data_IF_829505811687
#
_entry.id   IF_829505811687
#
_cell.length_a   1.000
_cell.length_b   1.000
_cell.length_c   1.000
_cell.angle_alpha   90.00
_cell.angle_beta   90.00
_cell.angle_gamma   90.00
#
_symmetry.space_group_name_H-M   'P 1'
#
loop_
_entity.id
_entity.type
_entity.pdbx_description
1 polymer ?
#
# COMPACT_ATOMS: atom_id res chain seq x y z
N UNK A 1 -32.97 10.43 2.00
CA UNK A 1 -33.37 9.48 1.26
C UNK A 1 -34.23 10.17 0.15
N UNK A 2 -35.64 10.67 0.71
CA UNK A 2 -36.35 11.19 0.71
C UNK A 2 -36.30 12.06 -0.84
N UNK A 3 -35.21 13.27 -0.75
CA UNK A 3 -34.81 14.40 -1.32
C UNK A 3 -33.31 13.77 -2.73
N UNK A 4 -33.05 12.65 -2.15
CA UNK A 4 -32.33 12.33 -2.91
C UNK A 4 -32.67 12.20 -4.57
N UNK A 5 -32.54 12.27 -5.56
CA UNK A 5 -32.82 11.92 -6.81
C UNK A 5 -32.31 10.39 -7.15
N UNK A 6 -33.22 9.99 -7.95
CA UNK A 6 -33.18 8.84 -8.68
C UNK A 6 -31.67 8.63 -9.73
N UNK A 7 -31.80 9.59 -10.73
CA UNK A 7 -30.35 9.40 -11.22
C UNK A 7 -29.58 10.78 -11.61
N UNK A 8 -28.52 10.66 -11.68
CA UNK A 8 -27.56 11.52 -11.88
C UNK A 8 -25.94 11.26 -12.50
N UNK A 9 -25.86 11.74 -13.15
CA UNK A 9 -24.22 11.54 -14.07
C UNK A 9 -23.46 12.03 -13.28
N UNK A 10 -22.53 11.39 -12.97
CA UNK A 10 -21.10 11.53 -12.68
C UNK A 10 -20.53 12.75 -12.98
N UNK A 11 -20.22 13.86 -11.90
CA UNK A 11 -19.56 14.90 -12.29
C UNK A 11 -18.32 15.10 -12.20
N UNK A 12 -17.26 14.97 -12.93
CA UNK A 12 -15.73 14.84 -12.82
C UNK A 12 -15.60 16.37 -12.24
N UNK A 13 -14.57 16.03 -11.38
CA UNK A 13 -14.21 17.31 -10.57
C UNK A 13 -14.72 18.19 -9.58
N UNK A 14 -16.04 17.29 -9.40
CA UNK A 14 -17.36 18.10 -8.34
C UNK A 14 -16.66 18.55 -7.51
N UNK A 15 -15.44 18.76 -6.49
CA UNK A 15 -15.23 19.18 -5.34
C UNK A 15 -13.94 20.16 -5.30
N UNK A 16 -13.66 20.73 -7.19
CA UNK A 16 -12.93 21.71 -7.66
C UNK A 16 -11.87 20.85 -6.90
N UNK A 17 -10.42 21.63 -8.03
CA UNK A 17 -9.00 21.11 -7.37
C UNK A 17 -8.60 22.59 -6.54
N UNK A 18 -8.06 22.04 -5.57
CA UNK A 18 -6.98 23.06 -4.27
C UNK A 18 -5.94 22.31 -4.45
N UNK A 19 -4.86 23.24 -4.77
CA UNK A 19 -3.39 22.78 -4.31
C UNK A 19 -2.99 23.65 -3.15
N UNK A 20 -2.75 22.56 -2.21
CA UNK A 20 -2.15 22.83 -0.69
C UNK A 20 -0.72 22.31 -1.00
N UNK A 21 0.23 23.34 -1.02
CA UNK A 21 1.70 22.43 -1.16
C UNK A 21 1.94 21.42 0.02
N UNK A 22 1.52 21.80 1.06
CA UNK A 22 2.03 20.76 2.48
C UNK A 22 1.24 19.41 2.02
N UNK A 23 -0.36 19.38 1.78
CA UNK A 23 -1.10 18.28 1.48
C UNK A 23 -0.62 17.45 0.59
N UNK A 24 -0.15 18.30 -0.70
CA UNK A 24 0.64 17.81 -1.95
C UNK A 24 1.96 16.51 -1.54
N UNK A 25 2.77 17.35 -0.96
CA UNK A 25 3.74 16.68 0.06
C UNK A 25 3.63 15.49 0.59
N UNK A 26 2.39 15.57 1.75
CA UNK A 26 1.94 14.81 2.79
C UNK A 26 0.99 13.52 2.16
N UNK A 27 0.48 13.83 0.71
CA UNK A 27 0.00 12.65 0.42
C UNK A 27 0.77 12.09 -0.98
N UNK A 28 2.03 12.71 -1.42
CA UNK A 28 2.92 11.95 -2.15
C UNK A 28 3.72 10.98 -1.59
N UNK A 29 3.91 11.56 -0.24
CA UNK A 29 5.08 10.22 0.49
C UNK A 29 3.88 9.22 0.89
N UNK A 30 2.56 9.38 1.31
CA UNK A 30 1.59 8.50 1.30
C UNK A 30 2.24 7.27 -0.16
N UNK A 31 2.13 8.05 -0.93
CA UNK A 31 1.86 7.19 -1.98
C UNK A 31 3.21 6.79 -2.69
N UNK A 32 4.45 7.24 -2.26
CA UNK A 32 5.45 6.61 -2.28
C UNK A 32 5.26 5.40 -1.00
N UNK A 33 5.15 5.84 -0.21
CA UNK A 33 5.13 4.37 1.12
C UNK A 33 4.28 3.37 0.47
N UNK A 34 2.87 3.94 -0.25
CA UNK A 34 2.27 2.65 -0.44
C UNK A 34 2.69 2.09 -2.03
N UNK A 35 3.37 2.49 -2.88
CA UNK A 35 4.29 1.87 -3.94
C UNK A 35 5.04 1.24 -3.75
N UNK A 36 5.72 1.30 -1.81
CA UNK A 36 6.97 0.54 -1.87
C UNK A 36 6.24 -0.82 -1.40
N UNK A 37 4.79 -0.54 -0.83
CA UNK A 37 4.03 -1.97 0.18
C UNK A 37 3.34 -2.58 -1.10
N UNK A 38 2.90 -1.58 -2.60
CA UNK A 38 2.80 -2.63 -3.38
C UNK A 38 3.59 -3.69 -4.26
N UNK A 39 4.54 -3.13 -4.21
CA UNK A 39 5.68 -4.07 -4.51
C UNK A 39 6.30 -5.14 -3.51
N UNK A 40 6.05 -5.05 -2.32
CA UNK A 40 6.13 -5.93 -1.62
C UNK A 40 5.08 -7.10 -1.91
N UNK A 41 3.82 -6.73 -1.79
CA UNK A 41 2.77 -7.48 -2.14
C UNK A 41 2.62 -8.39 -3.28
N UNK A 42 3.60 -7.50 -4.42
CA UNK A 42 3.52 -8.32 -6.14
C UNK A 42 4.09 -9.60 -5.81
N UNK A 43 5.67 -9.16 -4.96
CA UNK A 43 6.62 -9.86 -4.85
C UNK A 43 5.90 -11.24 -3.95
N UNK A 44 5.34 -10.91 -2.57
CA UNK A 44 4.77 -12.06 -1.98
C UNK A 44 3.70 -12.81 -2.73
N UNK A 45 3.01 -12.40 -3.68
CA UNK A 45 1.89 -13.04 -4.35
C UNK A 45 2.63 -14.14 -5.18
N UNK A 46 3.71 -13.51 -5.63
CA UNK A 46 4.32 -14.53 -7.05
C UNK A 46 5.16 -15.41 -6.32
N UNK A 47 6.54 -15.06 -5.72
CA UNK A 47 6.83 -15.80 -4.90
C UNK A 47 5.89 -16.72 -4.09
N UNK A 48 4.94 -16.65 -3.00
CA UNK A 48 4.68 -17.62 -2.42
C UNK A 48 3.45 -18.28 -3.32
N UNK A 49 2.67 -17.92 -3.92
CA UNK A 49 1.84 -19.00 -5.08
C UNK A 49 2.16 -19.64 -6.20
N UNK A 50 3.31 -18.61 -6.84
CA UNK A 50 3.60 -19.28 -8.45
C UNK A 50 5.04 -19.76 -8.43
N UNK A 51 5.76 -19.50 -7.01
CA UNK A 51 7.19 -20.12 -6.61
C UNK A 51 8.08 -19.58 -7.66
N UNK A 52 8.13 -18.52 -8.07
CA UNK A 52 8.63 -17.75 -9.09
C UNK A 52 9.25 -16.14 -8.56
N UNK A 53 10.29 -15.88 -8.75
CA UNK A 53 10.52 -14.13 -8.72
C UNK A 53 9.76 -13.78 -9.83
N UNK A 54 8.94 -12.31 -9.19
CA UNK A 54 8.43 -11.44 -10.46
C UNK A 54 9.20 -10.58 -11.15
N UNK A 55 9.16 -10.61 -12.46
CA UNK A 55 9.81 -9.92 -13.12
C UNK A 55 10.02 -8.60 -13.17
N UNK A 56 10.89 -7.44 -13.53
CA UNK A 56 10.76 -6.31 -13.35
C UNK A 56 9.83 -5.32 -14.20
N UNK A 57 9.43 -5.68 -15.21
CA UNK A 57 8.22 -5.09 -15.87
C UNK A 57 7.13 -5.58 -15.49
N UNK A 58 6.97 -6.80 -14.55
CA UNK A 58 5.65 -7.22 -14.32
C UNK A 58 5.45 -6.16 -13.11
N UNK A 59 6.40 -5.87 -12.13
CA UNK A 59 6.39 -4.99 -10.94
C UNK A 59 5.92 -3.46 -11.46
N UNK A 60 6.56 -3.19 -12.60
CA UNK A 60 6.60 -1.61 -13.34
C UNK A 60 5.29 -1.32 -13.54
N UNK A 61 4.83 -2.50 -14.44
CA UNK A 61 3.85 -2.45 -15.17
C UNK A 61 2.73 -1.95 -13.91
N UNK A 62 2.33 -3.00 -12.84
CA UNK A 62 1.62 -3.20 -11.63
C UNK A 62 1.32 -1.90 -10.97
N UNK A 63 2.46 -0.73 -10.93
CA UNK A 63 2.37 0.29 -10.50
C UNK A 63 2.02 1.31 -10.91
N UNK A 64 2.48 1.12 -12.54
CA UNK A 64 1.60 2.49 -13.43
C UNK A 64 -0.02 1.71 -13.58
N UNK A 65 0.15 0.50 -13.31
CA UNK A 65 -1.54 0.56 -12.82
C UNK A 65 -2.58 1.18 -12.19
N UNK A 66 -1.57 0.88 -11.19
CA UNK A 66 -1.96 1.02 -9.56
C UNK A 66 -2.14 2.64 -9.44
N UNK A 67 -1.20 3.82 -10.39
CA UNK A 67 -1.81 5.43 -10.71
C UNK A 67 -2.07 5.76 -11.38
N UNK A 68 -2.19 5.07 -12.44
CA UNK A 68 -3.37 5.44 -13.49
C UNK A 68 -5.11 5.06 -12.86
N UNK A 69 -5.09 4.04 -11.85
CA UNK A 69 -6.63 3.78 -11.41
C UNK A 69 -6.70 5.15 -10.03
N UNK A 70 -5.92 5.17 -10.01
CA UNK A 70 -5.64 6.40 -8.80
C UNK A 70 -6.00 7.88 -9.18
N UNK A 71 -5.29 8.39 -10.20
CA UNK A 71 -6.10 9.29 -11.17
C UNK A 71 -7.01 9.37 -11.68
N UNK A 72 -7.70 7.91 -12.32
CA UNK A 72 -9.12 7.75 -12.80
C UNK A 72 -10.24 8.35 -11.70
N UNK A 73 -9.72 7.59 -10.51
CA UNK A 73 -10.60 7.45 -9.17
C UNK A 73 -10.72 9.30 -9.04
N UNK A 74 -9.62 9.97 -8.59
CA UNK A 74 -9.52 10.81 -8.18
C UNK A 74 -10.73 12.01 -9.09
N UNK A 75 -10.39 12.40 -10.49
CA UNK A 75 -11.05 12.56 -11.11
C UNK A 75 -12.53 12.51 -10.96
N UNK A 76 -13.16 11.22 -10.90
CA UNK A 76 -14.47 11.20 -9.97
C UNK A 76 -14.58 11.52 -8.49
N UNK A 77 -13.64 11.85 -7.70
CA UNK A 77 -14.04 12.31 -6.66
C UNK A 77 -13.06 11.18 -5.86
N UNK A 78 -12.72 10.00 -6.02
CA UNK A 78 -13.10 8.95 -5.19
C UNK A 78 -11.58 8.82 -4.51
N UNK A 79 -11.54 8.35 -3.21
CA UNK A 79 -10.69 7.84 -2.43
C UNK A 79 -9.24 7.60 -2.79
N UNK A 80 -8.23 7.70 -2.55
CA UNK A 80 -7.05 6.77 -3.04
C UNK A 80 -7.15 5.18 -2.69
N UNK A 81 -6.97 4.35 -3.70
CA UNK A 81 -6.85 2.99 -3.34
C UNK A 81 -5.91 2.38 -3.19
N UNK A 82 -5.39 1.31 -1.98
CA UNK A 82 -4.15 0.77 -1.85
C UNK A 82 -3.95 -1.17 -2.30
N UNK A 83 -3.04 -1.50 -2.19
CA UNK A 83 -3.14 -2.72 -1.95
C UNK A 83 -3.64 -3.79 -0.55
N UNK A 84 -4.20 -4.53 -0.90
CA UNK A 84 -4.38 -5.29 0.57
C UNK A 84 -3.42 -6.28 0.87
N UNK A 85 -2.66 -6.98 1.67
CA UNK A 85 -1.27 -7.74 1.67
C UNK A 85 -2.96 -8.87 2.24
N UNK A 86 -3.84 -8.44 2.87
CA UNK A 86 -4.71 -9.72 3.11
C UNK A 86 -4.88 -11.01 1.95
N UNK A 87 -5.06 -10.36 1.28
CA UNK A 87 -5.20 -10.89 -0.28
C UNK A 87 -3.82 -12.33 -0.55
N UNK A 88 -2.31 -11.45 -0.39
CA UNK A 88 -0.99 -11.93 -0.15
C UNK A 88 -1.56 -13.19 0.24
N UNK A 89 -2.24 -13.38 1.40
CA UNK A 89 -2.18 -14.36 2.71
C UNK A 89 -2.91 -15.13 2.21
N UNK A 90 -4.18 -14.95 1.25
CA UNK A 90 -5.44 -15.73 1.04
C UNK A 90 -4.92 -16.42 -0.09
N UNK A 91 -4.05 -15.75 -1.10
CA UNK A 91 -3.87 -16.55 -2.07
C UNK A 91 -2.28 -17.56 -1.92
N UNK A 92 -1.48 -17.21 -0.67
CA UNK A 92 0.25 -18.06 -0.53
C UNK A 92 -0.67 -19.41 0.16
N UNK A 93 -1.97 -19.24 0.58
CA UNK A 93 -2.41 -20.41 1.87
C UNK A 93 -3.62 -21.84 0.59
N UNK A 94 -4.03 -20.64 -0.30
CA UNK A 94 -4.76 -21.37 -1.36
C UNK A 94 -4.65 -21.99 -2.38
N UNK A 95 -3.29 -21.09 -2.40
CA UNK A 95 -2.60 -21.33 -4.07
C UNK A 95 -2.85 -21.82 -5.02
N UNK A 96 -4.38 -20.71 -5.23
CA UNK A 96 -4.79 -20.98 -6.48
C UNK A 96 -4.36 -19.75 -7.41
N UNK A 97 -3.48 -20.24 -8.23
CA UNK A 97 -3.08 -19.04 -9.23
C UNK A 97 -3.59 -19.86 -10.68
N UNK A 98 -4.20 -20.69 -10.23
CA UNK A 98 -4.81 -21.30 -11.80
C UNK A 98 -5.26 -19.79 -13.40
N UNK A 99 -5.25 -20.25 -13.97
CA UNK A 99 -5.28 -18.94 -15.31
C UNK A 99 -6.73 -18.79 -15.24
N UNK A 100 -7.73 -19.63 -15.31
CA UNK A 100 -8.78 -20.00 -15.70
C UNK A 100 -9.56 -19.72 -13.75
N UNK A 101 -9.24 -19.36 -13.11
CA UNK A 101 -9.66 -19.33 -11.97
C UNK A 101 -9.72 -17.68 -11.73
N UNK A 102 -8.06 -17.14 -12.21
CA UNK A 102 -8.03 -15.36 -11.87
C UNK A 102 -8.93 -14.87 -13.47
N UNK A 103 -8.81 -15.29 -14.13
CA UNK A 103 -9.92 -15.18 -15.32
C UNK A 103 -11.42 -14.81 -14.61
N UNK A 104 -11.77 -15.96 -14.25
CA UNK A 104 -12.64 -15.70 -13.68
C UNK A 104 -13.10 -15.13 -12.25
N UNK A 105 -12.01 -15.12 -11.58
CA UNK A 105 -12.12 -14.07 -10.44
C UNK A 105 -12.19 -12.40 -10.74
N UNK A 106 -11.63 -12.40 -12.43
CA UNK A 106 -11.51 -11.21 -12.95
C UNK A 106 -12.90 -10.64 -13.61
N UNK A 107 -13.98 -11.72 -13.79
CA UNK A 107 -14.98 -11.45 -14.40
C UNK A 107 -16.17 -11.07 -13.16
N UNK A 108 -15.92 -11.63 -11.82
CA UNK A 108 -16.48 -11.45 -10.71
C UNK A 108 -16.41 -10.02 -10.25
N UNK A 109 -14.73 -9.77 -10.35
CA UNK A 109 -14.50 -8.39 -10.18
C UNK A 109 -15.33 -7.17 -11.22
N UNK A 110 -15.39 -7.78 -12.05
CA UNK A 110 -15.72 -7.08 -13.25
C UNK A 110 -17.39 -6.68 -13.09
N UNK A 111 -17.57 -7.77 -12.82
CA UNK A 111 -19.08 -7.61 -12.24
C UNK A 111 -19.52 -6.76 -11.42
N UNK A 112 -19.32 -6.93 -10.31
CA UNK A 112 -18.77 -5.57 -9.48
C UNK A 112 -18.93 -4.66 -9.09
N UNK A 113 -17.71 -4.34 -10.01
CA UNK A 113 -17.76 -2.81 -10.47
C UNK A 113 -18.35 -2.22 -11.48
N UNK A 114 -19.22 -3.28 -12.74
CA UNK A 114 -19.80 -2.64 -13.01
C UNK A 114 -21.41 -2.38 -12.32
N UNK A 115 -21.64 -3.56 -11.40
CA UNK A 115 -22.83 -2.92 -10.27
C UNK A 115 -22.54 -1.45 -9.54
N UNK A 116 -21.04 -1.54 -9.25
CA UNK A 116 -20.98 -0.44 -8.15
C UNK A 116 -20.65 1.08 -9.36
N UNK A 117 -20.50 0.72 -10.46
CA UNK A 117 -21.02 1.80 -11.41
C UNK A 117 -22.15 2.08 -11.72
N UNK A 118 -22.96 1.13 -11.73
CA UNK A 118 -24.42 1.68 -12.11
C UNK A 118 -25.02 2.44 -10.46
N UNK A 119 -24.75 1.69 -9.68
CA UNK A 119 -25.11 1.86 -8.35
C UNK A 119 -24.79 4.04 -8.24
N UNK A 120 -23.26 3.72 -8.78
CA UNK A 120 -23.16 5.22 -8.75
C UNK A 120 -23.78 6.22 -9.42
N UNK A 121 -24.31 6.20 -10.44
CA UNK A 121 -25.36 6.83 -11.01
C UNK A 121 -26.71 6.87 -10.49
N UNK A 122 -27.22 6.15 -9.07
CA UNK A 122 -28.54 6.32 -8.86
C UNK A 122 -27.95 6.75 -7.21
N UNK A 123 -28.03 7.85 -6.72
CA UNK A 123 -27.64 9.15 -5.72
C UNK A 123 -28.71 8.52 -4.12
N UNK A 124 -30.02 7.73 -4.75
CA UNK A 124 -30.49 7.28 -3.30
C UNK A 124 -30.05 6.13 -2.84
N UNK A 125 -29.19 5.13 -3.48
CA UNK A 125 -28.49 4.13 -3.20
C UNK A 125 -27.06 4.35 -2.20
N UNK A 126 -26.54 5.82 -2.60
CA UNK A 126 -25.55 6.20 -1.80
C UNK A 126 -26.67 7.41 -0.30
N UNK A 127 -27.35 7.66 -0.75
CA UNK A 127 -27.91 8.36 0.24
C UNK A 127 -28.87 7.09 1.30
N UNK A 128 -28.92 5.80 0.75
CA UNK A 128 -29.44 4.73 2.01
C UNK A 128 -27.74 4.42 2.61
N UNK A 129 -26.85 4.09 2.40
CA UNK A 129 -25.75 4.11 2.47
C UNK A 129 -25.48 4.70 3.88
N UNK A 130 -25.75 5.74 3.59
CA UNK A 130 -25.18 7.30 4.31
C UNK A 130 -26.16 6.46 5.82
N UNK A 131 -27.26 6.09 5.82
CA UNK A 131 -28.54 6.09 6.62
C UNK A 131 -27.76 5.07 7.53
N UNK A 132 -26.77 4.51 7.58
CA UNK A 132 -26.24 3.11 8.57
C UNK A 132 -25.42 3.99 9.70
N UNK A 133 -25.89 3.15 10.89
CA UNK A 133 -25.27 3.99 12.12
C UNK A 133 -24.02 3.78 11.99
N UNK A 134 -23.11 4.69 12.30
CA UNK A 134 -21.76 4.82 12.31
C UNK A 134 -20.98 3.15 13.78
N UNK A 135 -22.50 3.01 14.63
CA UNK A 135 -22.01 1.42 15.54
C UNK A 135 -21.91 0.28 14.57
N UNK A 136 -22.73 0.29 13.78
CA UNK A 136 -22.87 -0.74 13.06
C UNK A 136 -22.16 -0.71 11.57
N UNK A 137 -21.38 0.18 11.28
CA UNK A 137 -20.02 0.38 10.47
C UNK A 137 -18.69 0.03 11.47
N UNK A 138 -18.86 0.95 12.69
CA UNK A 138 -17.55 0.01 13.63
C UNK A 138 -17.37 -1.15 13.96
N UNK A 139 -18.37 -1.72 14.14
CA UNK A 139 -18.37 -3.10 14.92
C UNK A 139 -18.08 -4.19 13.42
N UNK A 140 -18.50 -3.81 12.26
CA UNK A 140 -18.17 -4.03 10.92
C UNK A 140 -16.76 -4.11 10.69
N UNK A 141 -16.26 -3.47 11.08
CA UNK A 141 -14.85 -2.39 10.57
C UNK A 141 -13.66 -3.30 11.47
N UNK A 142 -14.32 -3.27 12.81
CA UNK A 142 -13.39 -3.79 13.70
C UNK A 142 -12.58 -5.44 13.36
N UNK A 143 -13.30 -6.25 12.82
CA UNK A 143 -12.84 -7.71 12.00
C UNK A 143 -11.62 -7.33 11.06
N UNK A 144 -12.37 -6.39 10.49
CA UNK A 144 -10.98 -6.11 9.71
C UNK A 144 -9.90 -5.08 9.90
N UNK A 145 -9.74 -4.73 10.34
CA UNK A 145 -8.92 -4.14 11.22
C UNK A 145 -7.83 -5.17 11.91
N UNK A 146 -8.68 -6.21 12.73
CA UNK A 146 -7.81 -7.11 13.40
C UNK A 146 -6.95 -7.68 12.14
N UNK A 147 -7.26 -8.25 11.10
CA UNK A 147 -7.32 -8.84 10.21
C UNK A 147 -5.46 -7.99 9.59
N UNK A 148 -5.86 -6.89 9.36
CA UNK A 148 -4.31 -5.93 8.84
C UNK A 148 -4.01 -5.92 10.23
N UNK A 149 -3.58 -5.73 11.77
CA UNK A 149 -2.98 -5.78 12.19
C UNK A 149 -2.34 -7.32 12.58
N UNK A 150 -2.99 -8.34 12.26
CA UNK A 150 -2.74 -9.68 12.30
C UNK A 150 -1.58 -9.67 11.11
N UNK A 151 -1.83 -8.89 9.29
CA UNK A 151 -1.06 -9.26 8.61
C UNK A 151 0.15 -8.74 8.52
N UNK A 152 0.26 -7.44 9.25
CA UNK A 152 1.69 -6.63 9.57
C UNK A 152 2.38 -7.18 10.56
N UNK A 153 1.42 -7.63 11.95
CA UNK A 153 2.51 -8.67 12.42
C UNK A 153 3.17 -9.91 12.11
N UNK A 154 2.22 -10.16 10.77
CA UNK A 154 2.58 -11.16 10.54
C UNK A 154 4.00 -11.15 9.92
N UNK A 155 3.85 -9.88 8.85
CA UNK A 155 5.27 -9.38 8.36
C UNK A 155 6.50 -9.18 8.75
N UNK A 156 6.05 -8.32 10.32
CA UNK A 156 7.54 -8.28 10.88
C UNK A 156 7.64 -9.60 11.36
N UNK A 157 6.99 -10.40 11.77
CA UNK A 157 7.59 -11.55 12.43
C UNK A 157 8.61 -12.60 11.05
N UNK A 158 7.78 -12.37 10.35
CA UNK A 158 8.57 -13.56 9.17
C UNK A 158 10.16 -12.72 8.71
N UNK A 159 10.14 -11.29 9.04
CA UNK A 159 11.67 -10.78 9.29
C UNK A 159 12.49 -11.20 10.12
N UNK A 160 14.00 -11.39 9.92
CA UNK A 160 15.08 -11.61 10.75
C UNK A 160 14.88 -10.90 11.99
N UNK A 161 14.59 -11.00 13.13
CA UNK A 161 14.23 -10.45 14.11
C UNK A 161 15.58 -10.15 14.88
N UNK A 162 16.54 -9.66 14.45
CA UNK A 162 17.67 -9.28 15.34
C UNK A 162 17.34 -8.30 16.30
N UNK A 163 18.47 -7.45 16.89
CA UNK A 163 18.39 -6.80 18.29
C UNK A 163 18.35 -5.55 16.93
N UNK A 164 18.98 -5.00 16.16
CA UNK A 164 18.85 -4.13 15.32
C UNK A 164 17.83 -3.85 14.43
N UNK A 165 16.99 -4.82 13.76
CA UNK A 165 15.39 -5.21 13.07
C UNK A 165 14.40 -4.49 14.29
N UNK A 166 14.31 -5.31 15.59
CA UNK A 166 13.91 -5.16 16.55
C UNK A 166 13.86 -3.52 17.10
N UNK A 167 14.82 -3.35 16.92
CA UNK A 167 14.77 -1.92 17.59
C UNK A 167 14.42 -0.56 16.63
N UNK A 168 14.47 -0.91 15.36
CA UNK A 168 14.15 -0.11 14.21
C UNK A 168 12.24 0.10 14.17
N UNK A 169 11.77 -1.39 14.26
CA UNK A 169 10.67 -1.35 14.39
C UNK A 169 10.05 -0.94 15.30
N UNK A 170 10.32 -1.70 16.89
CA UNK A 170 9.81 -0.97 18.10
C UNK A 170 9.70 0.79 18.16
N UNK A 171 10.68 1.07 17.75
CA UNK A 171 11.33 2.72 17.87
C UNK A 171 9.91 3.31 16.85
N UNK A 172 10.15 2.96 15.40
CA UNK A 172 9.16 3.45 14.70
C UNK A 172 8.06 3.38 14.91
N UNK A 173 7.58 2.43 15.47
CA UNK A 173 6.01 1.67 15.71
C UNK A 173 5.34 2.70 17.05
N UNK A 174 6.33 2.98 17.89
CA UNK A 174 6.20 3.60 19.23
C UNK A 174 6.07 5.59 19.05
N UNK A 175 7.27 5.41 17.85
CA UNK A 175 6.99 7.41 18.41
C UNK A 175 6.40 7.79 16.53
N UNK A 176 5.84 6.98 15.82
CA UNK A 176 4.90 6.88 15.01
C UNK A 176 3.33 7.20 15.87
N UNK A 177 3.30 6.30 16.46
CA UNK A 177 1.95 6.24 17.08
C UNK A 177 1.62 7.44 18.18
N UNK A 178 3.14 7.71 18.81
CA UNK A 178 3.13 8.00 20.12
C UNK A 178 3.09 10.18 19.78
N UNK A 179 3.89 10.12 19.10
CA UNK A 179 3.36 11.46 18.52
C UNK A 179 2.44 12.04 17.70
N UNK A 180 1.66 11.19 17.28
CA UNK A 180 0.34 10.90 16.91
C UNK A 180 -1.02 11.25 17.50
N UNK A 181 -0.86 11.06 19.02
CA UNK A 181 -1.44 10.97 20.00
C UNK A 181 -1.10 11.88 20.55
N UNK A 182 -0.15 12.90 20.75
CA UNK A 182 0.51 13.83 21.24
C UNK A 182 0.25 15.38 20.74
N UNK A 183 -0.98 15.58 20.47
CA UNK A 183 -1.67 16.56 19.22
C UNK A 183 -1.31 17.92 20.04
N UNK A 184 -1.30 18.22 21.26
CA UNK A 184 -1.15 19.44 22.20
C UNK A 184 0.69 19.33 22.30
N UNK A 185 1.52 18.81 21.72
CA UNK A 185 2.50 19.13 21.74
C UNK A 185 3.14 19.61 20.32
N UNK A 186 2.27 19.14 19.16
CA UNK A 186 2.89 19.10 17.91
C UNK A 186 1.50 20.84 17.42
N UNK A 187 0.62 21.14 18.36
CA UNK A 187 0.05 22.53 18.68
C UNK A 187 1.45 23.91 18.48
N UNK A 188 2.12 23.55 18.94
CA UNK A 188 3.44 24.55 19.18
C UNK A 188 4.63 24.65 18.02
N UNK A 189 4.51 23.63 16.89
CA UNK A 189 5.38 23.62 15.79
C UNK A 189 4.65 24.36 14.52
N UNK A 190 5.43 24.54 13.30
CA UNK A 190 4.45 25.47 12.39
C UNK A 190 3.55 24.48 11.76
N UNK A 191 2.55 24.97 11.04
CA UNK A 191 1.42 23.83 10.40
C UNK A 191 2.36 23.02 9.44
N UNK A 192 2.82 23.36 8.76
CA UNK A 192 3.60 21.96 7.30
C UNK A 192 3.73 21.00 8.47
N UNK A 193 4.60 21.18 9.86
CA UNK A 193 5.27 20.41 10.67
C UNK A 193 3.21 19.07 10.86
N UNK A 194 3.00 20.08 11.79
CA UNK A 194 1.12 19.33 12.29
C UNK A 194 0.73 18.70 10.90
N UNK A 195 0.69 19.42 9.41
CA UNK A 195 0.08 18.75 8.64
C UNK A 195 0.87 17.17 7.97
N UNK A 196 2.13 17.35 8.03
CA UNK A 196 2.81 16.16 7.58
C UNK A 196 2.83 14.93 8.44
N UNK A 197 3.28 15.55 9.95
CA UNK A 197 3.48 14.33 10.57
C UNK A 197 2.48 14.55 11.69
N UNK A 198 1.90 14.94 12.07
CA UNK A 198 1.06 14.88 13.26
C UNK A 198 -0.38 14.33 12.58
N UNK A 199 -0.83 14.24 11.48
CA UNK A 199 -1.95 13.43 11.19
C UNK A 199 -1.35 12.36 10.52
N UNK A 200 -0.83 12.02 9.99
CA UNK A 200 -0.23 10.15 9.91
C UNK A 200 0.75 9.57 10.68
N UNK A 201 -0.05 8.77 11.40
CA UNK A 201 1.29 8.03 12.42
C UNK A 201 2.76 7.09 11.32
N UNK A 202 1.54 6.77 9.97
CA UNK A 202 2.39 5.74 9.05
C UNK A 202 3.61 6.57 8.57
N UNK A 203 3.05 7.72 8.16
CA UNK A 203 4.08 8.86 7.41
C UNK A 203 5.45 8.97 8.91
N UNK A 204 5.23 9.24 9.72
CA UNK A 204 6.02 9.38 10.78
C UNK A 204 6.99 8.43 10.84
N UNK A 205 6.04 7.06 11.40
CA UNK A 205 7.02 5.70 11.69
C UNK A 205 8.26 5.14 10.50
N UNK A 206 7.57 5.97 9.19
CA UNK A 206 8.09 5.10 7.96
C UNK A 206 9.30 6.05 8.36
N UNK A 207 9.58 7.17 8.29
CA UNK A 207 10.41 7.90 7.73
C UNK A 207 11.25 7.67 9.28
N UNK A 208 10.93 7.70 10.51
CA UNK A 208 11.81 7.30 11.58
C UNK A 208 12.45 5.79 11.46
N UNK A 209 11.92 4.98 10.59
CA UNK A 209 11.86 3.45 9.98
C UNK A 209 13.31 3.52 9.31
N UNK A 210 13.32 4.31 8.28
CA UNK A 210 14.15 4.73 7.02
C UNK A 210 15.80 5.78 7.71
N UNK A 211 15.26 7.06 8.78
CA UNK A 211 16.34 7.01 9.21
C UNK A 211 17.38 6.31 10.22
N UNK A 212 16.52 5.59 11.04
CA UNK A 212 17.26 4.50 12.14
C UNK A 212 17.88 3.47 10.65
N UNK A 213 17.22 2.62 9.90
CA UNK A 213 17.89 1.83 9.02
C UNK A 213 19.27 2.33 8.64
N UNK A 214 19.05 3.34 8.11
CA UNK A 214 20.74 4.24 7.69
C UNK A 214 21.23 4.54 8.68
N UNK A 215 21.02 4.91 10.10
CA UNK A 215 21.98 5.28 11.33
C UNK A 215 22.57 4.16 11.81
N UNK A 216 21.63 3.12 11.83
CA UNK A 216 22.30 2.05 12.41
C UNK A 216 23.06 1.08 11.98
N UNK A 217 24.48 0.70 12.23
CA UNK A 217 25.15 -0.15 11.60
C UNK A 217 24.42 -1.40 11.23
N UNK A 218 24.65 -2.09 9.81
CA UNK A 218 24.69 -3.50 9.77
C UNK A 218 24.55 -4.13 10.23
N UNK A 219 23.83 -5.03 10.63
CA UNK A 219 24.17 -6.28 11.41
C UNK A 219 25.57 -7.56 10.91
N UNK A 220 25.67 -8.21 11.38
CA UNK A 220 26.79 -9.17 10.90
C UNK A 220 26.59 -9.67 10.19
N UNK A 221 25.30 -10.32 10.04
CA UNK A 221 25.12 -11.27 8.86
C UNK A 221 24.07 -10.74 7.80
N UNK A 222 23.36 -9.65 8.30
CA UNK A 222 23.32 -8.39 6.43
C UNK A 222 24.74 -8.31 5.78
N UNK A 223 25.52 -8.15 6.49
CA UNK A 223 26.86 -7.86 5.62
C UNK A 223 27.21 -8.63 4.70
N UNK A 224 27.10 -10.47 5.36
CA UNK A 224 27.58 -11.48 4.84
C UNK A 224 26.43 -12.04 3.94
N UNK A 225 25.27 -11.99 3.41
CA UNK A 225 24.50 -11.84 3.18
C UNK A 225 24.13 -10.53 1.53
N UNK A 226 24.94 -9.40 1.52
CA UNK A 226 24.67 -8.35 1.34
C UNK A 226 26.31 -8.63 -0.21
N UNK A 227 27.04 -9.17 0.88
CA UNK A 227 28.47 -9.73 -0.26
C UNK A 227 27.98 -10.71 -0.94
N UNK A 228 27.33 -11.70 -0.53
CA UNK A 228 27.03 -12.49 -0.96
C UNK A 228 26.14 -12.36 -2.78
N UNK A 229 25.26 -11.47 -2.35
CA UNK A 229 24.16 -10.99 -3.14
C UNK A 229 24.92 -10.30 -4.08
N UNK A 230 26.12 -9.25 -4.25
CA UNK A 230 26.75 -8.15 -4.82
C UNK A 230 28.00 -9.57 -5.08
N UNK A 231 28.14 -9.80 -4.96
CA UNK A 231 28.63 -11.33 -5.80
C UNK A 231 28.16 -12.11 -7.28
N UNK A 232 26.90 -12.85 -6.08
CA UNK A 232 25.91 -13.19 -7.23
C UNK A 232 25.59 -12.35 -8.72
N UNK A 233 25.46 -10.96 -8.19
CA UNK A 233 25.31 -9.73 -9.39
C UNK A 233 26.18 -9.79 -9.95
N UNK A 234 27.55 -9.78 -9.57
CA UNK A 234 28.44 -9.46 -10.51
C UNK A 234 28.95 -11.01 -11.49
N UNK A 235 28.71 -11.84 -10.71
CA UNK A 235 28.35 -13.23 -11.39
C UNK A 235 27.84 -13.23 -12.78
N UNK A 236 26.43 -12.85 -12.69
CA UNK A 236 25.51 -12.40 -13.93
C UNK A 236 25.82 -11.52 -14.99
N UNK A 237 26.16 -9.75 -14.43
CA UNK A 237 26.40 -9.31 -15.26
C UNK A 237 27.74 -9.49 -15.78
N UNK A 238 29.01 -10.31 -15.67
CA UNK A 238 30.00 -10.81 -16.41
C UNK A 238 29.47 -11.78 -17.25
N UNK A 239 28.94 -12.91 -16.89
CA UNK A 239 27.82 -13.63 -17.75
C UNK A 239 27.21 -13.40 -19.07
N UNK A 240 26.58 -12.83 -18.38
CA UNK A 240 25.74 -11.25 -19.58
C UNK A 240 26.71 -10.23 -20.18
N UNK A 241 27.87 -10.22 -19.67
CA UNK A 241 28.77 -9.68 -20.87
C UNK A 241 29.71 -10.22 -21.86
N UNK A 242 29.76 -11.60 -20.91
CA UNK A 242 30.18 -12.68 -22.10
C UNK A 242 29.39 -13.70 -23.15
N UNK A 243 27.90 -13.26 -23.09
CA UNK A 243 27.21 -13.98 -24.11
C UNK A 243 26.88 -12.71 -25.00
N UNK A 244 26.74 -11.43 -24.34
CA UNK A 244 27.15 -10.11 -25.92
C UNK A 244 28.42 -10.19 -26.83
N UNK A 245 29.37 -10.67 -26.17
CA UNK A 245 31.06 -10.64 -26.68
C UNK A 245 30.94 -11.81 -27.88
N UNK A 246 30.12 -13.19 -27.68
CA UNK A 246 30.07 -14.04 -28.30
C UNK A 246 29.18 -13.97 -28.94
N UNK A 247 28.09 -13.44 -29.42
CA UNK A 247 27.22 -12.97 -29.97
C UNK A 247 27.62 -12.07 -31.50
N UNK A 248 28.74 -11.94 -31.25
CA UNK A 248 29.60 -10.60 -32.63
C UNK A 248 30.43 -11.14 -33.25
#
# INVERSE_FOLDING_TARGET
VGNASVFQLPQLMHFGVHFEISACVAIGLLFAINSIQAIGDYSATTIGAMNRTPKDQELQSGIVAYGITNIIGALFGGLPTATYSQNVGIVGSTKVVAKRVFETSAIIILIAAAFLGIAGFVPKFSALLTTIPQCVLGGATVSVFASIAMTGMKLVASAEMDYRNSSIVGLAAALGVGVSQANAALATLPSWVTTIFGKSPVVLATIIAVCLNLILPKSRDEKKEEKIHDSEVKDKLEEDHRIFENEK
#
